data_IF_946238028404
#
_entry.id   IF_946238028404
#
_cell.length_a   1.000
_cell.length_b   1.000
_cell.length_c   1.000
_cell.angle_alpha   90.00
_cell.angle_beta   90.00
_cell.angle_gamma   90.00
#
_symmetry.space_group_name_H-M   'P 1'
#
loop_
_entity.id
_entity.type
_entity.pdbx_description
1 polymer ?
#
# COMPACT_ATOMS: atom_id res chain seq x y z
N UNK A 1 -26.97 -13.40 46.12
CA UNK A 1 -27.14 -13.10 44.84
C UNK A 1 -26.06 -13.63 44.11
N UNK A 2 -26.69 -14.94 43.98
CA UNK A 2 -24.88 -15.71 42.83
C UNK A 2 -24.71 -15.08 41.50
N UNK A 3 -23.56 -14.62 41.75
CA UNK A 3 -23.19 -14.48 40.57
C UNK A 3 -22.43 -14.90 39.59
N UNK A 4 -24.13 -14.96 38.18
CA UNK A 4 -23.88 -16.27 37.39
C UNK A 4 -22.78 -15.31 36.12
N UNK A 5 -21.08 -16.81 36.14
CA UNK A 5 -20.45 -16.31 35.47
C UNK A 5 -20.80 -16.64 33.89
N UNK A 6 -20.30 -16.22 33.20
CA UNK A 6 -20.32 -16.90 31.22
C UNK A 6 -19.62 -17.52 31.14
N UNK A 7 -18.38 -18.28 32.08
CA UNK A 7 -17.75 -19.27 31.55
C UNK A 7 -16.72 -19.59 32.80
N UNK A 8 -16.55 -20.93 32.96
CA UNK A 8 -16.68 -22.01 34.46
C UNK A 8 -15.33 -21.81 34.73
N UNK A 9 -15.57 -20.94 35.86
CA UNK A 9 -14.43 -20.12 36.65
C UNK A 9 -13.36 -21.03 37.88
N UNK A 10 -12.26 -21.34 38.12
CA UNK A 10 -11.69 -21.67 39.26
C UNK A 10 -11.78 -21.13 40.85
N UNK A 11 -11.83 -21.56 42.03
CA UNK A 11 -11.55 -20.81 42.79
C UNK A 11 -10.94 -19.86 43.33
N UNK A 12 -10.15 -19.04 42.57
CA UNK A 12 -9.54 -18.19 42.25
C UNK A 12 -10.24 -17.19 41.59
N UNK A 13 -11.42 -17.58 41.07
CA UNK A 13 -12.58 -16.54 40.26
C UNK A 13 -11.30 -16.24 39.11
N UNK A 14 -10.45 -17.30 38.27
CA UNK A 14 -10.18 -17.35 37.12
C UNK A 14 -10.58 -17.64 35.80
N UNK A 15 -10.88 -17.82 34.68
CA UNK A 15 -11.50 -18.55 33.71
C UNK A 15 -10.54 -19.82 33.49
N UNK A 16 -11.26 -21.07 33.17
CA UNK A 16 -10.75 -22.14 33.11
C UNK A 16 -11.17 -22.73 31.82
N UNK A 17 -11.78 -22.04 31.22
CA UNK A 17 -12.74 -22.24 29.51
C UNK A 17 -12.17 -21.14 28.53
N UNK A 18 -11.45 -21.65 27.19
CA UNK A 18 -11.05 -20.83 26.75
C UNK A 18 -12.57 -21.17 25.69
N UNK A 19 -13.32 -20.50 25.74
CA UNK A 19 -14.49 -20.36 24.66
C UNK A 19 -14.39 -19.32 23.58
N UNK A 20 -14.18 -19.50 22.48
CA UNK A 20 -14.15 -18.80 20.88
C UNK A 20 -15.40 -18.05 20.80
N UNK A 21 -16.16 -18.96 20.85
CA UNK A 21 -17.37 -18.54 20.57
C UNK A 21 -18.58 -17.08 20.20
N UNK A 22 -18.23 -16.35 19.13
CA UNK A 22 -18.54 -15.11 19.49
C UNK A 22 -20.10 -15.49 19.97
N UNK A 23 -20.77 -15.65 19.87
CA UNK A 23 -22.43 -15.85 20.02
C UNK A 23 -22.60 -16.16 21.49
N UNK A 24 -21.72 -16.72 22.20
CA UNK A 24 -21.93 -17.20 23.62
C UNK A 24 -21.10 -16.26 24.61
N UNK A 25 -20.09 -15.84 23.96
CA UNK A 25 -19.17 -14.77 24.82
C UNK A 25 -18.82 -12.71 24.24
N UNK A 26 -20.25 -12.75 24.69
CA UNK A 26 -20.48 -11.37 24.00
C UNK A 26 -21.93 -11.04 23.78
N UNK A 27 -22.89 -11.89 24.31
CA UNK A 27 -24.30 -11.91 24.42
C UNK A 27 -25.16 -10.89 25.22
N UNK A 28 -24.25 -10.93 26.20
CA UNK A 28 -24.86 -10.17 27.31
C UNK A 28 -23.72 -9.22 27.87
N UNK A 29 -24.74 -7.57 27.93
CA UNK A 29 -23.54 -6.67 27.93
C UNK A 29 -23.13 -6.69 28.71
N UNK A 30 -23.16 -7.25 30.21
CA UNK A 30 -22.85 -7.14 32.03
C UNK A 30 -21.51 -8.16 31.91
N UNK A 31 -21.80 -8.97 30.91
CA UNK A 31 -20.43 -10.27 30.64
C UNK A 31 -19.48 -10.42 30.01
N UNK A 32 -19.54 -9.40 28.86
CA UNK A 32 -19.15 -9.42 27.53
C UNK A 32 -18.68 -8.51 26.78
N UNK A 33 -18.34 -7.38 28.06
CA UNK A 33 -17.45 -5.90 27.48
C UNK A 33 -16.56 -6.30 26.76
N UNK A 34 -15.45 -7.16 27.85
CA UNK A 34 -13.61 -6.96 27.00
C UNK A 34 -13.70 -8.02 25.68
N UNK A 35 -14.48 -9.39 25.54
CA UNK A 35 -14.76 -10.25 24.56
C UNK A 35 -15.69 -9.26 23.59
N UNK A 36 -16.16 -8.15 23.57
CA UNK A 36 -16.71 -7.10 22.59
C UNK A 36 -15.61 -6.27 21.87
N UNK A 37 -14.68 -6.07 22.94
CA UNK A 37 -13.62 -5.03 22.43
C UNK A 37 -12.42 -6.01 21.91
N UNK A 38 -12.35 -6.98 22.10
CA UNK A 38 -11.46 -7.85 21.94
C UNK A 38 -12.21 -8.20 20.07
N UNK A 39 -13.03 -8.10 19.87
CA UNK A 39 -13.48 -8.77 18.54
C UNK A 39 -13.84 -7.26 17.62
N UNK A 40 -14.23 -6.21 18.26
CA UNK A 40 -14.54 -4.83 17.65
C UNK A 40 -12.99 -4.93 17.26
N UNK A 41 -11.73 -4.64 18.34
CA UNK A 41 -10.31 -4.56 17.83
C UNK A 41 -9.48 -5.54 16.63
N UNK A 42 -9.91 -6.76 16.54
CA UNK A 42 -9.43 -7.80 16.00
C UNK A 42 -9.89 -7.16 14.09
N UNK A 43 -11.48 -7.19 14.34
CA UNK A 43 -11.98 -7.25 12.86
C UNK A 43 -11.73 -5.47 12.60
N UNK A 44 -11.39 -4.57 13.58
CA UNK A 44 -10.38 -3.30 12.56
C UNK A 44 -9.20 -3.56 12.26
N UNK A 45 -8.70 -4.40 12.91
CA UNK A 45 -7.29 -4.97 12.63
C UNK A 45 -7.16 -5.36 11.30
N UNK A 46 -8.02 -6.11 10.79
CA UNK A 46 -8.53 -7.04 9.88
C UNK A 46 -8.80 -5.93 8.22
N UNK A 47 -9.86 -5.23 8.75
CA UNK A 47 -10.27 -3.83 7.73
C UNK A 47 -9.15 -2.49 7.63
N UNK A 48 -8.21 -2.93 8.42
CA UNK A 48 -7.20 -1.96 8.34
C UNK A 48 -6.06 -2.19 6.95
N UNK A 49 -5.68 -3.57 7.21
CA UNK A 49 -5.34 -4.14 6.47
C UNK A 49 -5.70 -4.65 5.35
N UNK A 50 -6.61 -4.59 4.79
CA UNK A 50 -7.78 -4.80 3.81
C UNK A 50 -7.51 -3.67 2.79
N UNK A 51 -7.70 -2.37 3.74
CA UNK A 51 -7.88 -1.30 3.31
C UNK A 51 -6.12 -1.05 2.45
N UNK A 52 -5.48 -1.35 3.19
CA UNK A 52 -4.12 -1.15 2.47
C UNK A 52 -3.26 -1.83 1.13
N UNK A 53 -3.93 -3.11 1.38
CA UNK A 53 -3.87 -4.16 0.64
C UNK A 53 -4.55 -3.28 -0.93
N UNK A 54 -5.55 -3.09 -0.83
CA UNK A 54 -6.86 -2.48 -1.02
C UNK A 54 -6.33 -1.40 -2.18
N UNK A 55 -5.40 -0.27 -1.82
CA UNK A 55 -5.07 1.02 -2.02
C UNK A 55 -4.03 0.54 -3.22
N UNK A 56 -2.72 -0.42 -2.92
CA UNK A 56 -1.74 -0.81 -3.91
C UNK A 56 -2.19 -0.51 -5.20
N UNK A 57 -3.03 -1.12 -5.62
CA UNK A 57 -3.26 -1.25 -7.31
C UNK A 57 -3.87 0.34 -7.43
N UNK A 58 -4.86 0.66 -6.69
CA UNK A 58 -5.68 1.27 -7.14
C UNK A 58 -5.32 3.11 -6.91
N UNK A 59 -4.00 2.97 -6.08
CA UNK A 59 -3.43 4.08 -6.11
C UNK A 59 -2.50 4.76 -7.92
N UNK A 60 -2.26 3.45 -8.22
CA UNK A 60 -1.53 3.80 -9.53
C UNK A 60 -3.04 4.35 -11.03
N UNK A 61 -4.38 3.70 -10.38
CA UNK A 61 -5.52 4.20 -11.67
C UNK A 61 -6.05 5.78 -10.72
N UNK A 62 -5.88 6.01 -9.86
CA UNK A 62 -6.07 7.57 -9.39
C UNK A 62 -4.84 8.37 -9.49
N UNK A 63 -3.58 7.60 -9.57
CA UNK A 63 -2.36 8.62 -10.52
C UNK A 63 -2.47 9.68 -11.32
N UNK A 64 -3.47 8.03 -12.43
CA UNK A 64 -3.75 8.41 -13.98
C UNK A 64 -4.62 9.14 -14.26
N UNK A 65 -6.13 9.02 -13.37
CA UNK A 65 -7.05 10.01 -13.34
C UNK A 65 -7.00 11.48 -12.57
N UNK A 66 -5.59 11.74 -12.11
CA UNK A 66 -5.48 13.31 -11.67
C UNK A 66 -4.20 13.69 -12.32
N UNK A 67 -4.19 13.25 -13.49
CA UNK A 67 -3.00 13.51 -14.52
C UNK A 67 -2.07 14.07 -13.68
N UNK A 68 -1.40 12.90 -12.48
CA UNK A 68 0.33 13.30 -11.85
C UNK A 68 1.09 12.37 -12.15
N UNK A 69 0.61 11.33 -13.18
CA UNK A 69 1.78 10.44 -14.01
C UNK A 69 2.86 10.97 -14.91
N UNK A 70 3.97 10.53 -14.06
CA UNK A 70 5.36 11.24 -14.94
C UNK A 70 4.69 10.81 -16.67
N UNK A 71 4.46 9.82 -17.21
CA UNK A 71 4.19 9.82 -18.66
C UNK A 71 3.41 11.19 -19.25
N UNK A 72 2.01 11.81 -18.46
CA UNK A 72 1.25 11.99 -18.58
C UNK A 72 1.71 13.83 -18.90
N UNK A 73 2.52 14.64 -17.56
CA UNK A 73 3.30 15.53 -17.40
C UNK A 73 4.35 15.98 -18.58
N UNK A 74 4.97 14.30 -18.99
CA UNK A 74 6.23 14.36 -19.96
C UNK A 74 6.41 13.51 -21.02
N UNK A 75 5.47 13.75 -22.16
CA UNK A 75 5.35 13.02 -23.23
C UNK A 75 7.20 12.07 -23.51
N UNK A 76 6.89 11.11 -23.61
CA UNK A 76 7.96 9.94 -23.78
C UNK A 76 8.29 10.52 -25.38
N UNK A 77 7.98 10.84 -26.33
CA UNK A 77 8.04 11.08 -27.74
C UNK A 77 9.09 12.45 -27.57
N UNK A 78 8.87 13.55 -26.54
CA UNK A 78 9.61 14.82 -26.58
C UNK A 78 10.89 14.30 -25.20
N UNK A 79 10.73 13.40 -24.60
CA UNK A 79 11.77 13.57 -23.31
C UNK A 79 11.57 12.29 -23.36
N UNK A 80 12.63 11.18 -23.72
CA UNK A 80 13.16 10.01 -23.50
C UNK A 80 14.11 9.21 -22.71
N UNK A 81 14.94 10.84 -22.29
CA UNK A 81 16.26 10.19 -21.51
C UNK A 81 15.95 10.51 -20.13
N UNK A 82 14.41 10.55 -19.73
CA UNK A 82 14.18 10.92 -18.38
C UNK A 82 14.36 9.52 -17.59
N UNK A 83 15.48 10.47 -16.34
CA UNK A 83 15.46 9.20 -15.29
C UNK A 83 14.22 7.89 -14.65
N UNK A 84 13.36 8.92 -14.84
CA UNK A 84 12.39 8.10 -14.39
C UNK A 84 11.48 6.64 -15.23
N UNK A 85 11.82 6.80 -16.73
CA UNK A 85 11.55 6.29 -17.73
C UNK A 85 12.89 4.96 -17.94
N UNK A 86 14.01 5.62 -17.94
CA UNK A 86 15.39 4.68 -17.90
C UNK A 86 15.24 3.40 -16.63
N UNK A 87 15.06 3.98 -15.78
CA UNK A 87 14.65 3.03 -14.54
C UNK A 87 13.74 2.06 -14.74
N UNK A 88 12.61 2.18 -15.23
CA UNK A 88 12.02 1.49 -15.76
C UNK A 88 11.54 0.23 -16.16
N UNK A 89 11.39 -1.03 -15.22
CA UNK A 89 11.41 -2.57 -15.72
C UNK A 89 10.01 -3.28 -15.68
N UNK A 90 9.38 -3.50 -16.45
CA UNK A 90 8.25 -4.67 -16.66
C UNK A 90 8.22 -5.91 -15.45
N UNK A 91 7.40 -5.70 -14.37
CA UNK A 91 7.51 -6.78 -13.39
C UNK A 91 7.02 -8.09 -14.10
N UNK A 92 6.78 -8.60 -14.90
CA UNK A 92 6.37 -9.76 -15.65
C UNK A 92 7.35 -10.26 -16.51
N UNK A 93 7.96 -9.74 -16.90
CA UNK A 93 9.01 -9.78 -18.45
C UNK A 93 10.37 -9.55 -17.72
N UNK A 94 10.79 -8.78 -16.94
CA UNK A 94 11.96 -7.73 -16.59
C UNK A 94 12.52 -6.97 -17.33
N UNK A 95 11.83 -6.94 -18.72
CA UNK A 95 12.58 -6.24 -19.94
C UNK A 95 12.71 -4.67 -19.72
N UNK A 96 13.80 -3.84 -20.05
CA UNK A 96 14.04 -2.58 -19.52
C UNK A 96 13.78 -1.79 -20.59
N UNK A 97 13.63 -0.69 -19.90
CA UNK A 97 12.65 0.43 -21.19
C UNK A 97 13.84 0.46 -22.39
N UNK A 98 15.38 0.53 -21.86
CA UNK A 98 16.80 0.96 -22.62
C UNK A 98 16.60 -0.84 -23.28
N UNK A 99 16.69 -0.47 -25.15
CA UNK A 99 16.85 -1.55 -25.21
C UNK A 99 18.13 -2.63 -25.68
N UNK A 100 19.23 -1.74 -25.66
CA UNK A 100 20.68 -1.52 -25.33
C UNK A 100 21.58 -0.98 -24.61
N UNK A 101 21.91 -1.27 -23.41
CA UNK A 101 23.20 -0.75 -22.75
C UNK A 101 23.24 -0.77 -21.00
N UNK A 102 23.60 -0.37 -20.29
CA UNK A 102 23.75 -0.92 -18.45
C UNK A 102 22.66 -0.80 -18.32
N UNK A 103 21.70 -1.74 -17.11
CA UNK A 103 20.77 -1.65 -16.01
C UNK A 103 21.55 -1.22 -14.71
N UNK A 104 22.05 0.06 -14.56
CA UNK A 104 22.58 0.48 -13.23
C UNK A 104 21.30 1.63 -12.31
N UNK A 105 20.67 0.43 -12.02
CA UNK A 105 19.72 1.62 -10.82
C UNK A 105 20.02 2.81 -10.30
N UNK A 106 21.37 2.54 -9.80
CA UNK A 106 21.85 3.94 -8.90
C UNK A 106 22.28 5.20 -9.70
N UNK A 107 22.39 5.09 -11.14
CA UNK A 107 22.92 5.93 -12.17
C UNK A 107 22.26 6.12 -13.23
N UNK A 108 20.99 6.42 -13.39
CA UNK A 108 20.39 5.87 -15.01
C UNK A 108 21.20 7.22 -15.62
N UNK A 109 22.09 6.61 -16.57
CA UNK A 109 22.87 7.00 -17.68
C UNK A 109 21.82 6.58 -18.49
N UNK A 110 21.64 7.51 -20.06
CA UNK A 110 21.28 7.69 -21.33
C UNK A 110 21.44 6.28 -21.62
N UNK A 111 20.53 5.74 -22.35
CA UNK A 111 20.30 3.76 -23.23
C UNK A 111 21.63 4.16 -24.11
N UNK A 112 22.98 3.25 -23.98
CA UNK A 112 23.58 3.05 -24.95
C UNK A 112 22.78 2.70 -26.81
N UNK A 113 24.10 3.22 -27.38
CA UNK A 113 23.86 2.42 -28.89
C UNK A 113 23.86 1.63 -29.30
N UNK A 114 23.11 0.25 -30.27
CA UNK A 114 23.96 -0.86 -30.56
C UNK A 114 25.19 -0.53 -30.94
N UNK A 115 25.96 -1.66 -30.59
CA UNK A 115 27.08 -2.10 -30.93
C UNK A 115 27.49 -2.67 -32.10
N UNK A 116 26.75 -2.75 -32.85
CA UNK A 116 26.51 -3.76 -34.07
C UNK A 116 25.73 -2.54 -35.57
N UNK A 117 27.27 -1.88 -35.84
CA UNK A 117 26.67 -0.45 -37.15
C UNK A 117 25.27 -1.17 -38.34
N UNK A 118 24.88 -2.61 -38.42
CA UNK A 118 24.22 -2.79 -39.42
C UNK A 118 22.89 -2.61 -38.65
N UNK A 119 22.52 -2.56 -37.60
CA UNK A 119 21.43 -2.67 -36.88
C UNK A 119 20.91 -0.82 -36.78
N UNK A 120 22.13 -0.34 -36.50
CA UNK A 120 21.97 1.05 -36.56
C UNK A 120 20.73 1.80 -37.68
N UNK A 121 21.61 0.93 -39.23
CA UNK A 121 20.99 1.51 -40.42
C UNK A 121 19.61 0.41 -40.95
N UNK A 122 19.02 -0.08 -40.07
CA UNK A 122 17.49 -0.61 -40.53
C UNK A 122 16.45 0.36 -39.52
N UNK A 123 15.46 0.27 -40.33
CA UNK A 123 14.57 1.48 -40.09
C UNK A 123 13.44 0.88 -39.04
N UNK A 124 13.98 -0.19 -38.50
CA UNK A 124 13.35 -0.74 -36.98
C UNK A 124 14.18 -0.64 -35.77
N UNK A 125 15.19 -0.10 -35.97
CA UNK A 125 16.32 0.24 -34.99
C UNK A 125 15.55 1.52 -34.11
N UNK A 126 15.24 0.64 -33.09
CA UNK A 126 14.65 1.68 -32.20
C UNK A 126 15.62 1.81 -30.76
N UNK A 127 15.98 2.80 -29.94
CA UNK A 127 16.69 3.08 -28.86
C UNK A 127 16.00 2.63 -27.46
N UNK A 128 15.02 3.20 -27.75
CA UNK A 128 14.09 3.23 -26.28
C UNK A 128 12.90 2.33 -26.61
N UNK A 129 12.30 1.38 -25.77
CA UNK A 129 10.67 0.78 -26.00
C UNK A 129 9.86 1.63 -25.74
N UNK A 130 9.02 2.46 -26.05
CA UNK A 130 8.01 2.94 -25.78
C UNK A 130 6.93 2.45 -24.95
N UNK A 131 6.60 0.60 -25.75
CA UNK A 131 5.49 0.19 -25.92
C UNK A 131 5.40 -0.67 -25.26
N UNK A 132 6.74 -0.68 -24.16
CA UNK A 132 6.89 -1.55 -22.60
C UNK A 132 6.25 -0.47 -21.41
N UNK A 133 5.60 0.25 -21.83
CA UNK A 133 5.53 1.66 -20.45
C UNK A 133 4.16 1.94 -20.57
N UNK A 134 3.68 1.48 -19.05
CA UNK A 134 2.28 1.53 -19.22
C UNK A 134 1.67 2.99 -18.76
N UNK A 135 0.15 3.12 -18.72
CA UNK A 135 -0.21 4.23 -19.16
C UNK A 135 0.29 5.11 -18.17
N UNK A 136 0.67 4.86 -16.83
CA UNK A 136 0.96 5.62 -15.75
C UNK A 136 2.60 4.86 -15.22
N UNK A 137 3.57 5.96 -15.14
CA UNK A 137 4.54 5.71 -14.69
C UNK A 137 5.49 6.04 -13.20
N UNK A 138 5.42 5.70 -11.71
CA UNK A 138 5.34 6.11 -10.94
C UNK A 138 6.65 5.29 -10.16
N UNK A 139 7.92 5.95 -11.10
CA UNK A 139 9.19 5.42 -10.63
C UNK A 139 9.91 6.30 -9.00
N UNK A 140 10.44 5.34 -8.07
CA UNK A 140 10.85 6.36 -7.01
C UNK A 140 12.04 7.49 -7.66
N UNK A 141 11.64 8.82 -7.30
CA UNK A 141 11.68 9.41 -7.22
C UNK A 141 11.45 10.52 -8.41
N UNK A 142 10.37 10.22 -8.69
CA UNK A 142 9.11 10.92 -9.34
C UNK A 142 7.70 12.18 -8.79
N UNK A 143 7.34 13.16 -9.43
CA UNK A 143 6.16 13.47 -8.57
C UNK A 143 5.16 12.93 -7.97
N UNK A 144 4.41 11.92 -9.18
CA UNK A 144 3.53 10.74 -8.67
C UNK A 144 4.05 9.82 -7.54
N UNK A 145 5.13 9.63 -7.68
CA UNK A 145 5.89 8.55 -6.30
C UNK A 145 5.94 9.37 -4.76
N UNK A 146 6.58 10.37 -4.87
CA UNK A 146 6.27 11.09 -3.79
C UNK A 146 5.05 11.62 -3.08
N UNK A 147 3.85 12.04 -4.25
CA UNK A 147 2.75 12.33 -3.62
C UNK A 147 2.09 11.19 -2.79
N UNK A 148 2.15 10.14 -3.56
CA UNK A 148 1.77 8.59 -2.76
C UNK A 148 2.38 8.34 -1.09
N UNK A 149 3.82 8.39 -1.19
CA UNK A 149 4.36 8.14 0.02
C UNK A 149 3.75 9.09 0.61
N UNK A 150 3.53 10.35 0.51
CA UNK A 150 3.29 11.40 1.47
C UNK A 150 1.70 11.15 1.72
N UNK A 151 0.95 10.47 1.06
CA UNK A 151 -0.72 10.42 1.08
C UNK A 151 -0.62 8.98 2.26
N UNK A 152 0.35 7.94 2.22
CA UNK A 152 0.09 7.05 3.01
C UNK A 152 0.76 7.63 4.64
N UNK A 153 1.70 8.51 4.54
CA UNK A 153 2.50 8.74 5.88
C UNK A 153 1.22 9.79 6.31
N UNK A 154 0.55 10.63 5.53
CA UNK A 154 -0.44 11.21 6.17
C UNK A 154 -1.64 10.30 6.58
N UNK A 155 -1.93 9.81 6.06
CA UNK A 155 -3.09 8.35 6.31
C UNK A 155 -3.04 7.73 8.44
N UNK A 156 -1.32 7.08 7.97
CA UNK A 156 -1.00 6.99 9.35
C UNK A 156 -0.78 7.89 10.67
N UNK A 157 -0.64 8.82 9.70
CA UNK A 157 -0.54 10.05 11.34
C UNK A 157 -1.93 10.35 11.38
N UNK A 158 -3.30 10.58 10.63
CA UNK A 158 -4.42 10.50 11.27
C UNK A 158 -4.81 9.54 11.84
N UNK A 159 -4.43 8.39 11.52
CA UNK A 159 -5.09 7.26 12.20
C UNK A 159 -4.67 6.80 13.51
N UNK A 160 -3.57 7.13 13.85
CA UNK A 160 -2.62 7.66 15.45
C UNK A 160 -3.36 8.79 16.02
N UNK A 161 -3.40 9.76 15.40
CA UNK A 161 -4.35 11.04 15.90
C UNK A 161 -5.30 10.26 16.72
N UNK A 162 -6.23 10.16 15.60
CA UNK A 162 -7.73 9.69 16.15
C UNK A 162 -8.13 8.44 17.07
N UNK A 163 -7.06 7.75 16.59
CA UNK A 163 -6.98 6.60 18.02
C UNK A 163 -6.54 7.23 19.02
N UNK A 164 -5.71 7.80 19.78
CA UNK A 164 -4.99 8.80 20.35
C UNK A 164 -6.22 9.50 21.00
N UNK A 165 -7.00 10.59 20.52
CA UNK A 165 -7.81 11.43 20.77
C UNK A 165 -9.77 10.81 21.17
N UNK A 166 -9.74 9.71 19.99
CA UNK A 166 -10.90 8.82 20.77
C UNK A 166 -10.35 8.09 22.22
N UNK A 167 -9.32 7.24 22.26
CA UNK A 167 -9.24 6.29 23.59
C UNK A 167 -8.99 7.50 24.85
N UNK A 168 -8.46 8.86 24.47
CA UNK A 168 -8.58 9.88 25.23
C UNK A 168 -9.83 9.86 26.22
N UNK A 169 -10.69 10.46 24.70
CA UNK A 169 -12.30 10.54 25.20
C UNK A 169 -12.97 10.05 25.61
N UNK A 170 -13.19 8.70 25.14
CA UNK A 170 -13.32 7.54 25.82
C UNK A 170 -12.78 7.13 27.41
N UNK A 171 -11.81 7.28 27.96
CA UNK A 171 -11.38 7.51 29.33
C UNK A 171 -12.24 8.44 29.98
N UNK A 172 -12.08 9.47 29.53
CA UNK A 172 -13.21 10.88 30.30
C UNK A 172 -14.40 10.15 30.54
N UNK A 173 -15.47 9.79 29.05
CA UNK A 173 -16.56 9.86 29.00
C UNK A 173 -16.98 8.75 28.62
N UNK A 174 -16.55 7.56 28.66
CA UNK A 174 -16.81 6.36 28.27
C UNK A 174 -17.94 5.68 29.65
N UNK A 175 -18.44 5.08 29.58
CA UNK A 175 -19.03 3.76 30.56
C UNK A 175 -18.56 3.11 31.24
N UNK A 176 -18.59 3.53 32.46
CA UNK A 176 -17.86 2.55 33.57
C UNK A 176 -18.78 0.98 33.62
#
# INVERSE_FOLDING_TARGET
MSAEYAVRVNDQLKAVELNLNPLKVGRNPQHGAHMRAFWASTASFFLAFVGWFALAPIAVDVATSIDICENQMYPQAANPTRKAYLKYKTADTKTPYCTYGKDNDDSPTDCKDSTDPSDVALPTYSKYNATILPGCVCTPGTHCSSTIIYSSIGSVAVTIFVRVALGTLLERFGPV
#
